data_IF_431549966862
#
_entry.id   IF_431549966862
#
_cell.length_a   1.000
_cell.length_b   1.000
_cell.length_c   1.000
_cell.angle_alpha   90.00
_cell.angle_beta   90.00
_cell.angle_gamma   90.00
#
_symmetry.space_group_name_H-M   'P 1'
#
loop_
_entity.id
_entity.type
_entity.pdbx_description
1 polymer ?
#
# COMPACT_ATOMS: atom_id res chain seq x y z
N UNK A 1 18.34 9.86 3.56
CA UNK A 1 18.13 9.17 2.23
C UNK A 1 16.86 9.57 1.98
N UNK A 2 16.74 10.54 0.82
CA UNK A 2 15.89 11.36 -0.11
C UNK A 2 15.05 10.79 -1.03
N UNK A 3 14.12 10.08 -0.56
CA UNK A 3 12.99 9.22 -1.18
C UNK A 3 12.13 10.10 -1.65
N UNK A 4 12.39 10.85 -2.91
CA UNK A 4 11.44 11.77 -3.68
C UNK A 4 10.19 11.37 -3.94
N UNK A 5 9.69 10.45 -3.60
CA UNK A 5 8.37 9.45 -3.76
C UNK A 5 7.49 9.52 -2.80
N UNK A 6 8.10 10.29 -1.32
CA UNK A 6 6.54 10.19 -0.14
C UNK A 6 5.94 11.78 -0.71
N UNK A 7 4.55 11.13 -0.41
CA UNK A 7 3.56 12.47 -0.39
C UNK A 7 3.91 12.80 1.51
N UNK A 8 3.34 14.33 1.39
CA UNK A 8 3.23 14.87 2.64
C UNK A 8 2.20 14.81 3.62
N UNK A 9 2.00 14.56 4.79
CA UNK A 9 0.70 14.04 5.39
C UNK A 9 0.62 15.46 5.99
N UNK A 10 -0.90 15.66 6.41
CA UNK A 10 -2.14 14.57 6.04
C UNK A 10 -1.89 14.59 4.72
N UNK A 11 -2.38 13.41 3.68
CA UNK A 11 -2.84 13.26 2.71
C UNK A 11 -3.94 13.20 1.78
N UNK A 12 -4.46 14.16 1.00
CA UNK A 12 -5.77 14.28 0.25
C UNK A 12 -5.88 13.33 -0.62
N UNK A 13 -6.85 12.27 -0.94
CA UNK A 13 -7.02 11.78 -2.00
C UNK A 13 -8.29 12.26 -2.49
N UNK A 14 -7.76 12.44 -4.17
CA UNK A 14 -8.71 13.49 -5.06
C UNK A 14 -10.10 13.30 -5.26
N UNK A 15 -11.03 14.03 -5.42
CA UNK A 15 -12.37 13.52 -6.04
C UNK A 15 -12.40 12.64 -7.48
N UNK A 16 -12.70 11.53 -7.50
CA UNK A 16 -13.25 10.87 -8.40
C UNK A 16 -11.77 9.82 -8.22
N UNK A 17 -10.73 9.24 -7.01
CA UNK A 17 -10.27 8.58 -6.75
C UNK A 17 -10.09 7.71 -5.47
N UNK A 18 -9.59 6.64 -5.33
CA UNK A 18 -9.96 5.63 -4.50
C UNK A 18 -8.08 5.60 -3.99
N UNK A 19 -7.67 5.62 -2.51
CA UNK A 19 -6.79 5.07 -2.10
C UNK A 19 -6.88 3.89 -1.45
N UNK A 20 -5.74 2.83 -1.72
CA UNK A 20 -6.03 1.32 -0.71
C UNK A 20 -4.43 1.61 -0.01
N UNK A 21 -4.32 0.72 0.87
CA UNK A 21 -2.69 0.71 1.58
C UNK A 21 -2.74 -0.90 0.91
N UNK A 22 -1.32 -0.91 0.48
CA UNK A 22 -1.10 -2.01 0.12
C UNK A 22 0.64 -2.87 1.54
N UNK A 23 0.94 -2.14 2.08
CA UNK A 23 1.83 -2.57 2.87
C UNK A 23 2.54 -1.43 3.77
N UNK A 24 2.79 -1.30 4.83
CA UNK A 24 3.14 -0.84 6.10
C UNK A 24 4.37 -1.03 6.48
N UNK A 25 5.61 -0.39 6.61
CA UNK A 25 7.37 -0.64 7.28
C UNK A 25 7.00 0.47 8.43
N UNK A 26 7.88 -0.17 9.42
CA UNK A 26 8.20 0.97 10.30
C UNK A 26 9.34 0.65 11.31
N UNK A 27 10.12 1.68 11.73
CA UNK A 27 11.50 1.10 12.53
C UNK A 27 11.27 2.17 13.86
N UNK A 28 11.41 2.04 14.45
CA UNK A 28 11.64 2.65 15.97
C UNK A 28 12.26 2.19 17.22
N UNK A 29 12.93 3.26 18.27
CA UNK A 29 13.66 3.30 19.65
C UNK A 29 13.20 3.07 20.80
N UNK A 30 11.49 3.25 20.56
CA UNK A 30 11.20 3.80 21.66
C UNK A 30 9.46 3.17 21.79
N UNK A 31 8.88 2.99 22.60
CA UNK A 31 7.43 2.37 22.18
C UNK A 31 6.88 3.63 21.52
N UNK A 32 5.63 2.93 20.72
CA UNK A 32 4.79 3.76 19.40
C UNK A 32 3.35 3.85 19.97
N UNK A 33 2.71 4.57 19.98
CA UNK A 33 1.39 4.83 19.42
C UNK A 33 1.22 5.13 17.75
N UNK A 34 1.02 4.61 16.67
CA UNK A 34 0.47 5.03 15.66
C UNK A 34 -0.79 4.79 15.71
N UNK A 35 -1.70 6.14 15.08
CA UNK A 35 -3.32 6.46 15.19
C UNK A 35 -3.38 6.73 13.49
N UNK A 36 -3.87 6.18 12.96
CA UNK A 36 -4.41 6.33 11.38
C UNK A 36 -5.93 7.07 11.30
N UNK A 37 -6.39 8.03 10.87
CA UNK A 37 -7.12 9.07 10.90
C UNK A 37 -7.75 9.51 9.37
N UNK A 38 -8.91 9.45 9.17
CA UNK A 38 -10.01 9.36 7.72
C UNK A 38 -10.87 11.03 8.21
N UNK A 39 -10.75 12.45 7.70
CA UNK A 39 -10.93 13.51 7.88
C UNK A 39 -10.51 14.08 9.13
N UNK A 40 -9.34 14.49 9.20
CA UNK A 40 -8.92 15.00 10.60
C UNK A 40 -9.15 16.23 10.85
N UNK A 41 -9.82 16.58 10.02
CA UNK A 41 -9.93 18.47 10.13
C UNK A 41 -11.35 18.65 10.10
N UNK A 42 -12.29 18.09 9.92
CA UNK A 42 -13.41 18.29 10.46
C UNK A 42 -13.91 17.77 11.57
N UNK A 43 -14.86 18.65 12.83
CA UNK A 43 -15.16 18.82 13.98
C UNK A 43 -16.38 17.91 13.83
N UNK A 44 -16.26 16.98 15.20
CA UNK A 44 -15.36 16.08 15.62
C UNK A 44 -16.24 14.47 14.75
N UNK A 45 -15.36 14.45 13.44
CA UNK A 45 -15.79 13.27 12.58
C UNK A 45 -14.56 12.01 12.81
N UNK A 46 -13.62 12.47 13.50
CA UNK A 46 -12.19 11.66 13.72
C UNK A 46 -12.11 10.32 13.79
N UNK A 47 -12.76 9.31 12.23
CA UNK A 47 -12.65 7.99 12.49
C UNK A 47 -11.28 7.52 12.45
N UNK A 48 -11.38 7.05 13.63
CA UNK A 48 -9.79 6.00 13.64
C UNK A 48 -10.49 4.68 12.91
N UNK A 49 -9.34 4.60 12.06
CA UNK A 49 -9.40 3.68 10.92
C UNK A 49 -8.25 2.45 10.95
N UNK A 50 -6.96 2.99 11.89
CA UNK A 50 -6.16 2.23 12.65
C UNK A 50 -5.72 2.32 13.54
N UNK A 51 -5.40 1.79 14.38
CA UNK A 51 -4.62 1.78 15.81
C UNK A 51 -3.46 0.79 16.25
N UNK A 52 -2.02 1.08 16.09
CA UNK A 52 -1.34 0.09 16.21
C UNK A 52 -0.51 0.90 17.68
N UNK A 53 -0.08 -0.10 18.42
CA UNK A 53 0.93 -0.13 19.54
C UNK A 53 1.97 -1.50 19.54
N UNK A 54 3.17 -0.28 19.40
CA UNK A 54 4.32 -0.76 18.74
C UNK A 54 5.30 -0.99 20.43
N UNK A 55 6.16 -1.98 20.35
CA UNK A 55 7.19 -1.79 21.49
C UNK A 55 8.45 -1.59 21.10
N UNK A 56 9.15 -1.05 22.25
CA UNK A 56 10.40 -0.29 21.67
C UNK A 56 11.51 -1.60 20.88
N UNK A 57 11.89 -1.08 20.26
CA UNK A 57 13.56 -2.21 19.83
C UNK A 57 12.84 -2.79 18.56
N UNK A 58 11.55 -2.68 18.52
CA UNK A 58 11.06 -3.86 16.95
C UNK A 58 11.35 -3.04 15.43
N UNK A 59 11.47 -3.94 15.06
CA UNK A 59 11.29 -3.50 13.73
C UNK A 59 10.27 -4.20 12.72
N UNK A 60 9.17 -3.71 12.76
CA UNK A 60 8.10 -4.09 11.70
C UNK A 60 8.45 -4.17 10.31
N UNK A 61 8.07 -5.17 10.00
CA UNK A 61 8.34 -5.43 8.05
C UNK A 61 7.15 -5.70 8.19
N UNK A 62 5.41 -4.98 7.49
CA UNK A 62 4.57 -5.72 7.63
C UNK A 62 4.04 -5.38 6.17
N UNK A 63 4.26 -7.18 5.30
CA UNK A 63 3.95 -6.79 3.58
C UNK A 63 2.65 -7.67 4.45
N UNK A 64 1.63 -6.72 5.03
CA UNK A 64 0.04 -7.10 5.40
C UNK A 64 -0.74 -6.15 4.36
N UNK A 65 -0.75 -6.44 3.11
CA UNK A 65 -2.19 -5.64 2.17
C UNK A 65 -3.43 -5.34 4.04
N UNK A 66 -2.76 -4.20 3.99
CA UNK A 66 -3.91 -3.74 5.01
C UNK A 66 -5.25 -3.07 4.46
N UNK A 67 -6.22 -3.45 4.95
CA UNK A 67 -7.74 -3.72 4.16
C UNK A 67 -8.45 -2.05 3.73
N UNK A 68 -7.92 -1.19 4.54
CA UNK A 68 -8.13 -0.11 4.59
C UNK A 68 -8.00 0.21 2.87
N UNK A 69 -9.03 0.78 2.47
CA UNK A 69 -9.41 1.64 1.43
C UNK A 69 -10.47 2.66 1.40
N UNK A 70 -10.46 3.75 0.55
CA UNK A 70 -11.11 4.69 1.50
C UNK A 70 -12.73 4.21 0.56
N UNK A 71 -12.52 3.90 -0.83
CA UNK A 71 -13.48 3.06 -1.09
C UNK A 71 -14.85 2.54 -0.16
N UNK A 72 -14.55 1.67 0.72
CA UNK A 72 -15.10 1.57 2.11
C UNK A 72 -16.03 2.46 2.59
N UNK A 73 -15.74 3.51 2.52
CA UNK A 73 -16.71 4.97 3.07
C UNK A 73 -17.55 5.81 1.41
N UNK A 74 -16.43 5.71 0.67
CA UNK A 74 -16.86 6.43 -0.97
C UNK A 74 -16.35 5.70 -1.56
N UNK A 75 -17.43 5.01 -2.48
CA UNK A 75 -17.18 3.81 -3.33
C UNK A 75 -17.32 4.76 -4.95
N UNK A 76 -17.99 5.83 -4.67
CA UNK A 76 -17.68 6.50 -6.02
C UNK A 76 -16.38 7.64 -5.99
N UNK A 77 -15.90 7.74 -4.74
CA UNK A 77 -15.04 9.26 -4.58
C UNK A 77 -15.64 10.23 -5.10
N UNK A 78 -17.08 10.60 -4.60
CA UNK A 78 -17.83 11.67 -4.70
C UNK A 78 -17.14 12.95 -4.39
N UNK A 79 -16.72 12.35 -3.16
CA UNK A 79 -15.42 13.80 -2.86
C UNK A 79 -14.59 13.61 -2.56
N UNK A 80 -13.17 15.07 -2.23
CA UNK A 80 -11.86 14.75 -2.10
C UNK A 80 -11.85 14.40 -0.55
N UNK A 81 -11.00 13.38 0.08
CA UNK A 81 -10.67 12.57 1.50
C UNK A 81 -9.49 12.49 1.77
N UNK A 82 -9.24 13.23 3.07
CA UNK A 82 -7.79 13.51 4.06
C UNK A 82 -7.53 12.55 4.90
N UNK A 83 -6.77 12.05 4.48
CA UNK A 83 -5.95 10.73 5.44
C UNK A 83 -4.28 11.44 6.17
N UNK A 84 -4.41 11.12 7.37
CA UNK A 84 -3.62 11.21 8.38
C UNK A 84 -2.90 10.30 9.28
N UNK A 85 -1.57 10.25 9.68
CA UNK A 85 -0.91 9.71 10.26
C UNK A 85 -0.13 10.32 11.62
N UNK A 86 -0.65 10.07 12.42
CA UNK A 86 -0.38 10.18 13.80
C UNK A 86 0.42 9.42 15.10
N UNK A 87 1.51 9.89 15.24
CA UNK A 87 2.80 8.95 15.86
C UNK A 87 3.27 9.88 17.11
N UNK A 88 2.80 8.91 18.20
CA UNK A 88 2.84 9.39 19.43
C UNK A 88 4.14 8.84 20.19
N UNK A 89 5.12 9.31 20.63
CA UNK A 89 6.23 8.69 21.58
C UNK A 89 5.26 8.02 23.01
N UNK A 90 5.56 6.87 23.26
CA UNK A 90 5.12 6.59 24.64
C UNK A 90 6.12 5.80 25.48
N UNK A 91 7.08 6.05 25.15
CA UNK A 91 8.65 5.66 25.61
C UNK A 91 9.17 6.84 26.18
N UNK A 92 9.86 6.73 27.24
CA UNK A 92 10.79 7.56 28.49
C UNK A 92 11.71 8.06 27.54
N UNK A 93 12.49 7.51 26.62
CA UNK A 93 13.86 8.65 25.65
C UNK A 93 13.00 8.88 24.72
N UNK A 94 14.06 9.76 23.46
CA UNK A 94 14.12 10.17 22.68
C UNK A 94 13.18 9.16 21.34
N UNK A 95 12.35 9.06 20.91
CA UNK A 95 12.11 8.79 19.63
C UNK A 95 12.67 8.38 18.61
N UNK A 96 13.53 7.82 17.89
CA UNK A 96 14.33 7.93 16.90
C UNK A 96 13.54 6.48 16.22
N UNK A 97 13.29 7.19 14.42
CA UNK A 97 12.64 6.30 13.82
C UNK A 97 12.07 6.62 12.74
N UNK A 98 11.01 6.16 12.01
CA UNK A 98 10.57 6.51 10.99
C UNK A 98 9.31 5.27 10.31
N UNK A 99 8.50 5.62 10.06
CA UNK A 99 7.04 4.85 9.02
C UNK A 99 7.03 5.41 7.80
N UNK A 100 6.94 4.10 7.15
CA UNK A 100 6.44 4.40 5.89
C UNK A 100 5.12 3.28 5.25
N UNK A 101 4.09 3.96 4.76
CA UNK A 101 3.14 3.51 3.99
C UNK A 101 3.30 3.31 2.90
N UNK A 102 2.79 2.24 1.61
CA UNK A 102 2.70 2.56 0.70
C UNK A 102 1.34 2.29 0.16
N UNK A 103 1.13 2.94 -0.67
CA UNK A 103 -0.85 3.05 -1.65
C UNK A 103 -0.93 3.20 -2.66
N UNK A 104 -1.61 2.42 -2.90
CA UNK A 104 -2.32 2.75 -4.59
C UNK A 104 -3.64 3.35 -4.61
N UNK A 105 -3.64 4.63 -5.20
CA UNK A 105 -4.03 5.94 -6.02
C UNK A 105 -4.50 5.23 -6.96
N UNK A 106 -5.91 5.31 -7.09
CA UNK A 106 -6.44 4.93 -8.72
C UNK A 106 -7.35 5.39 -8.70
N UNK A 107 -7.59 6.21 -10.24
CA UNK A 107 -8.91 6.40 -10.20
C UNK A 107 -10.14 5.69 -10.17
N UNK A 108 -11.43 6.05 -9.92
CA UNK A 108 -13.06 5.33 -9.63
C UNK A 108 -13.09 4.69 -11.31
N UNK A 109 -13.57 3.75 -11.18
CA UNK A 109 -13.81 2.54 -12.35
C UNK A 109 -12.71 2.16 -13.01
N UNK A 110 -11.39 2.44 -12.37
CA UNK A 110 -10.13 1.45 -12.97
C UNK A 110 -10.68 -0.01 -13.24
N UNK A 111 -10.53 -0.14 -14.76
CA UNK A 111 -10.50 -1.89 -14.65
C UNK A 111 -10.09 -2.39 -13.53
N UNK A 112 -10.20 -3.86 -13.32
CA UNK A 112 -9.12 -4.52 -13.09
C UNK A 112 -8.37 -5.19 -13.63
N UNK A 113 -6.97 -5.69 -13.10
CA UNK A 113 -5.86 -5.86 -13.57
C UNK A 113 -6.21 -6.80 -14.60
N UNK A 114 -5.76 -7.17 -16.60
CA UNK A 114 -6.11 -7.41 -17.14
C UNK A 114 -5.52 -9.62 -16.71
N UNK A 115 -6.24 -10.32 -17.23
CA UNK A 115 -6.60 -11.93 -16.83
C UNK A 115 -5.32 -11.85 -17.02
N UNK A 116 -4.10 -11.70 -18.67
CA UNK A 116 -2.80 -11.86 -18.83
C UNK A 116 -2.05 -10.53 -18.90
N UNK A 117 -0.99 -11.06 -18.45
CA UNK A 117 -0.04 -10.19 -18.36
C UNK A 117 1.28 -10.42 -19.49
N UNK A 118 2.13 -9.35 -20.30
CA UNK A 118 3.34 -9.33 -20.77
C UNK A 118 4.20 -9.56 -20.33
N UNK A 119 4.71 -10.80 -20.59
CA UNK A 119 6.15 -11.04 -19.74
C UNK A 119 7.51 -11.04 -20.51
N UNK A 120 8.35 -10.88 -20.10
CA UNK A 120 9.70 -10.97 -20.90
C UNK A 120 10.62 -11.65 -20.42
N UNK A 121 11.45 -12.65 -21.13
CA UNK A 121 12.46 -13.85 -20.19
C UNK A 121 13.56 -12.67 -20.45
N UNK A 122 14.29 -12.90 -19.16
CA UNK A 122 15.41 -11.99 -18.51
C UNK A 122 16.69 -12.85 -19.31
N UNK A 123 16.38 -14.13 -20.09
CA UNK A 123 17.43 -14.71 -20.30
C UNK A 123 17.92 -14.19 -21.95
N UNK A 124 17.00 -14.65 -22.91
CA UNK A 124 17.05 -14.05 -24.07
C UNK A 124 16.11 -12.86 -24.83
N UNK A 125 15.11 -12.32 -23.87
CA UNK A 125 14.54 -11.12 -24.15
C UNK A 125 13.05 -11.56 -24.61
N UNK A 126 12.64 -12.80 -25.24
CA UNK A 126 11.75 -12.64 -25.64
C UNK A 126 10.30 -12.38 -25.07
N UNK A 127 8.95 -11.79 -25.96
CA UNK A 127 8.37 -11.10 -24.83
C UNK A 127 7.07 -12.27 -25.59
N UNK A 128 6.51 -12.59 -24.29
CA UNK A 128 4.65 -13.32 -24.60
C UNK A 128 3.66 -12.64 -23.57
N UNK A 129 2.69 -13.36 -23.78
CA UNK A 129 1.58 -13.31 -22.59
C UNK A 129 1.35 -14.29 -21.99
N UNK A 130 1.11 -14.61 -20.49
CA UNK A 130 0.66 -15.75 -19.65
C UNK A 130 -0.41 -15.03 -18.66
N UNK A 131 -0.79 -16.49 -17.97
CA UNK A 131 -2.20 -15.65 -16.76
C UNK A 131 -1.40 -14.76 -16.21
N UNK A 132 -2.51 -14.15 -15.36
CA UNK A 132 -1.87 -12.96 -14.40
C UNK A 132 -1.09 -13.53 -13.37
N UNK A 133 -1.83 -14.96 -12.75
CA UNK A 133 -1.40 -15.50 -11.70
C UNK A 133 0.01 -16.16 -11.66
N UNK A 134 0.46 -16.73 -13.68
CA UNK A 134 1.14 -17.41 -13.13
C UNK A 134 2.59 -17.15 -12.99
N UNK A 135 3.28 -17.80 -12.14
CA UNK A 135 5.00 -16.82 -11.16
C UNK A 135 6.19 -17.79 -11.91
N UNK A 136 5.36 -18.54 -12.35
CA UNK A 136 6.88 -19.83 -12.92
C UNK A 136 6.97 -20.08 -14.18
N UNK A 137 7.55 -19.30 -15.30
CA UNK A 137 7.36 -19.68 -16.25
C UNK A 137 8.72 -20.06 -17.29
N UNK A 138 8.62 -21.19 -17.83
CA UNK A 138 9.12 -22.09 -18.53
C UNK A 138 9.23 -21.05 -19.74
N UNK A 139 10.56 -20.28 -20.56
CA UNK A 139 10.67 -19.82 -21.74
C UNK A 139 10.54 -20.56 -23.00
N UNK A 140 9.35 -20.11 -23.96
CA UNK A 140 9.40 -20.95 -25.16
C UNK A 140 10.02 -21.05 -26.01
N UNK A 141 11.23 -19.78 -26.22
CA UNK A 141 11.90 -19.50 -26.99
C UNK A 141 13.54 -20.12 -26.70
N UNK A 142 14.14 -19.93 -25.34
CA UNK A 142 15.46 -20.71 -24.91
C UNK A 142 15.10 -21.47 -23.75
N UNK A 143 13.87 -22.22 -22.94
CA UNK A 143 13.62 -23.24 -22.27
C UNK A 143 14.23 -22.86 -21.08
N UNK A 144 14.38 -21.29 -20.75
CA UNK A 144 14.91 -21.33 -19.50
C UNK A 144 13.65 -21.11 -18.10
N UNK A 145 13.65 -21.34 -17.31
CA UNK A 145 12.94 -21.03 -15.90
C UNK A 145 13.13 -19.16 -15.44
N UNK A 146 11.92 -18.95 -15.99
CA UNK A 146 11.66 -17.11 -15.71
C UNK A 146 10.64 -17.14 -14.56
N UNK A 147 11.08 -16.67 -13.13
CA UNK A 147 9.98 -16.14 -11.64
C UNK A 147 9.46 -14.55 -12.08
N UNK A 148 8.05 -14.78 -12.01
CA UNK A 148 7.32 -13.30 -12.15
C UNK A 148 6.49 -12.98 -11.29
N UNK A 149 6.16 -11.70 -10.75
CA UNK A 149 5.20 -11.74 -9.57
C UNK A 149 3.73 -12.28 -9.93
N UNK A 150 3.14 -12.88 -9.07
CA UNK A 150 1.25 -13.67 -9.42
C UNK A 150 1.14 -11.71 -8.96
N UNK A 151 0.04 -11.47 -9.82
CA UNK A 151 -0.90 -10.25 -10.00
C UNK A 151 -2.14 -10.51 -9.51
N UNK A 152 -2.84 -11.72 -9.37
CA UNK A 152 -3.73 -11.96 -9.41
C UNK A 152 -4.63 -11.44 -8.77
N UNK A 153 -3.78 -10.71 -6.77
CA UNK A 153 -3.81 -10.78 -6.22
C UNK A 153 -3.40 -9.42 -5.63
N UNK A 154 -2.81 -8.28 -6.67
CA UNK A 154 -2.48 -7.21 -6.45
C UNK A 154 -3.28 -6.09 -6.81
N UNK A 155 -4.41 -6.16 -7.05
CA UNK A 155 -6.24 -5.41 -7.34
C UNK A 155 -7.17 -6.35 -6.94
N UNK A 156 -8.05 -5.48 -6.03
CA UNK A 156 -9.20 -5.48 -5.66
C UNK A 156 -9.67 -7.14 -6.03
N UNK A 157 -9.47 -7.45 -4.63
CA UNK A 157 -10.45 -8.43 -4.71
C UNK A 157 -11.22 -8.27 -3.81
N UNK A 158 -12.56 -7.81 -3.70
CA UNK A 158 -13.22 -7.64 -3.10
C UNK A 158 -13.89 -8.80 -1.94
N UNK A 159 -13.45 -8.41 -0.11
CA UNK A 159 -14.01 -9.38 0.52
C UNK A 159 -15.07 -9.09 0.35
#
# INVERSE_FOLDING_TARGET
MNVATGFAMPFTVPEGYTLTFLEYEGSHTEDVALDTYYEPSTPPGLQLVGCERFGSGLFIYAQEISAFSTAILDPTGASAHQIDFQIANLGGGALQGGASLLGLLEAVGTKPLPDIKMVKCKHCGHEHSVPVDTSQVICPECGQLTIYRNLSRFRGTPL
#
